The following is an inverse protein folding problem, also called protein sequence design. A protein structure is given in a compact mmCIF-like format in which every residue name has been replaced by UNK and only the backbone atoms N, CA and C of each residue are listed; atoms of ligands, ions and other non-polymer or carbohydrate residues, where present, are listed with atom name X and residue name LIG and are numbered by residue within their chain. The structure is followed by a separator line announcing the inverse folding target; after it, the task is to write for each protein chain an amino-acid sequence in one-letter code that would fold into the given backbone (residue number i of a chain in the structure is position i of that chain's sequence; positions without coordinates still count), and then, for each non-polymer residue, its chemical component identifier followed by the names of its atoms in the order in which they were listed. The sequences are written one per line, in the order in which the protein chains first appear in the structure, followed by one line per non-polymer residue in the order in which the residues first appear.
data_IF_109805467624
#
_entry.id   IF_109805467624
#
_cell.length_a   1.000
_cell.length_b   1.000
_cell.length_c   1.000
_cell.angle_alpha   90.00
_cell.angle_beta   90.00
_cell.angle_gamma   90.00
#
_symmetry.space_group_name_H-M   'P 1'
#
loop_
_entity.id
_entity.type
_entity.pdbx_description
1 polymer ?
#
# COMPACT_ATOMS: atom_id res chain seq x y z
N UNK A 1 31.05 73.62 -32.92
CA UNK A 1 29.65 72.95 -32.87
C UNK A 1 29.53 71.97 -31.89
N UNK A 2 28.42 71.86 -31.55
CA UNK A 2 28.18 70.76 -30.48
C UNK A 2 27.49 69.63 -31.44
N UNK A 3 28.13 68.34 -31.00
CA UNK A 3 27.88 67.01 -31.72
C UNK A 3 25.93 66.56 -31.11
N UNK A 4 24.95 66.68 -31.75
CA UNK A 4 23.76 66.12 -31.56
C UNK A 4 23.11 64.75 -31.25
N UNK A 5 23.36 64.13 -29.87
CA UNK A 5 23.54 63.28 -29.80
C UNK A 5 22.16 62.33 -30.28
N UNK A 6 22.09 61.92 -30.93
CA UNK A 6 20.35 61.28 -31.28
C UNK A 6 20.21 60.50 -30.46
N UNK A 7 19.11 60.63 -29.85
CA UNK A 7 18.35 60.16 -28.70
C UNK A 7 17.62 58.73 -29.16
N UNK A 8 18.77 57.28 -29.16
CA UNK A 8 17.79 56.03 -29.42
C UNK A 8 16.47 55.74 -28.50
N UNK A 9 15.75 55.95 -29.40
CA UNK A 9 14.07 55.46 -29.31
C UNK A 9 13.92 54.19 -28.62
N UNK A 10 13.74 54.25 -27.35
CA UNK A 10 13.59 53.14 -26.59
C UNK A 10 12.50 52.20 -26.80
N UNK A 11 12.98 51.46 -27.62
CA UNK A 11 11.96 50.31 -27.88
C UNK A 11 11.33 49.54 -26.79
N UNK A 12 10.24 50.25 -26.39
CA UNK A 12 9.48 49.34 -25.02
C UNK A 12 8.90 47.84 -25.76
N UNK A 13 9.97 47.03 -25.86
CA UNK A 13 9.40 45.53 -25.75
C UNK A 13 8.10 45.04 -24.84
N UNK A 14 6.98 45.31 -25.53
CA UNK A 14 5.92 44.66 -24.92
C UNK A 14 5.73 43.30 -24.71
N UNK A 15 6.14 42.20 -23.65
CA UNK A 15 6.38 41.22 -23.34
C UNK A 15 4.47 41.08 -22.75
N UNK A 16 4.31 40.49 -23.83
CA UNK A 16 2.68 39.87 -23.84
C UNK A 16 2.39 38.55 -23.18
N UNK A 17 3.18 37.76 -22.82
CA UNK A 17 3.16 36.71 -22.11
C UNK A 17 3.51 36.91 -21.09
N UNK A 18 3.91 37.68 -20.04
CA UNK A 18 3.74 38.23 -19.25
C UNK A 18 2.39 37.53 -18.27
N UNK A 19 1.58 38.38 -18.40
CA UNK A 19 0.46 38.49 -18.31
C UNK A 19 -0.35 37.36 -18.33
N UNK A 20 -0.20 36.18 -19.54
CA UNK A 20 -0.48 35.19 -19.57
C UNK A 20 0.12 34.23 -18.84
N UNK A 21 1.26 34.33 -18.93
CA UNK A 21 2.14 33.42 -17.70
C UNK A 21 1.39 33.87 -16.41
N UNK A 22 1.40 34.64 -15.87
CA UNK A 22 0.99 35.11 -14.56
C UNK A 22 -1.05 34.60 -13.93
N UNK A 23 -1.30 34.81 -15.15
CA UNK A 23 -2.74 34.34 -15.28
C UNK A 23 -2.38 32.57 -15.07
N UNK A 24 -2.15 31.92 -15.71
CA UNK A 24 -1.30 30.40 -15.71
C UNK A 24 -0.75 30.11 -14.47
N UNK A 25 0.26 30.66 -14.06
CA UNK A 25 0.14 30.41 -12.73
C UNK A 25 -0.48 30.56 -11.84
N UNK A 26 -1.46 31.82 -11.83
CA UNK A 26 -2.16 31.58 -10.46
C UNK A 26 -3.37 30.93 -10.86
N UNK A 27 -4.08 30.08 -11.72
CA UNK A 27 -4.53 29.26 -11.97
C UNK A 27 -3.59 27.78 -11.63
N UNK A 28 -2.48 27.60 -11.48
CA UNK A 28 -1.69 26.46 -11.18
C UNK A 28 -1.52 26.64 -9.52
N UNK A 29 -1.56 27.38 -8.93
CA UNK A 29 -1.81 27.79 -7.65
C UNK A 29 -2.69 27.42 -6.99
N UNK A 30 -3.82 27.80 -7.38
CA UNK A 30 -5.05 27.08 -7.49
C UNK A 30 -5.45 25.34 -7.04
N UNK A 31 -4.13 24.93 -7.89
CA UNK A 31 -5.02 23.31 -7.61
C UNK A 31 -3.58 22.79 -7.32
N UNK A 32 -2.94 23.17 -6.78
CA UNK A 32 -1.70 22.75 -5.81
C UNK A 32 -2.32 22.87 -3.93
N UNK A 33 -3.49 22.42 -3.92
CA UNK A 33 -4.16 22.09 -2.46
C UNK A 33 -3.84 20.78 -2.35
N UNK A 34 -2.98 20.27 -1.62
CA UNK A 34 -2.60 19.04 -0.95
C UNK A 34 -3.96 18.41 -0.76
N UNK A 35 -4.06 17.15 -0.70
CA UNK A 35 -5.21 16.16 -0.45
C UNK A 35 -4.98 14.91 -0.26
N UNK A 36 -5.15 13.91 0.83
CA UNK A 36 -5.32 12.79 0.81
C UNK A 36 -4.96 12.59 2.19
N UNK A 37 -3.85 12.58 2.72
CA UNK A 37 -2.98 11.95 3.80
C UNK A 37 -3.46 13.49 4.79
N UNK A 38 -3.77 13.07 5.61
CA UNK A 38 -4.16 14.28 7.09
C UNK A 38 -2.65 14.54 7.71
N UNK A 39 -2.07 14.05 8.30
CA UNK A 39 -0.53 14.27 8.61
C UNK A 39 -0.30 15.90 7.69
N UNK A 40 0.29 15.17 6.42
CA UNK A 40 1.07 16.22 4.85
C UNK A 40 -0.09 16.84 4.50
N UNK A 41 -1.28 17.01 5.23
CA UNK A 41 -2.33 17.95 4.81
C UNK A 41 -2.32 19.02 6.01
N UNK A 42 -2.58 18.67 6.89
CA UNK A 42 -2.42 19.60 8.44
C UNK A 42 -0.97 20.62 8.38
N UNK A 43 0.36 19.75 7.79
CA UNK A 43 1.20 20.68 8.32
C UNK A 43 1.73 21.44 6.71
N UNK A 44 0.67 21.52 5.97
CA UNK A 44 0.60 22.16 4.64
C UNK A 44 0.82 23.90 4.93
N UNK A 45 1.65 24.52 3.83
CA UNK A 45 2.02 25.99 4.19
C UNK A 45 1.85 26.41 2.90
N UNK A 46 0.68 26.81 2.33
CA UNK A 46 -0.42 27.62 0.87
C UNK A 46 0.81 28.83 0.84
N UNK A 47 1.93 29.08 1.45
CA UNK A 47 2.96 29.91 1.09
C UNK A 47 4.36 29.48 0.23
N UNK A 48 4.46 28.44 1.41
CA UNK A 48 5.64 27.47 0.89
C UNK A 48 5.69 27.03 -0.58
N UNK A 49 6.74 26.96 -1.39
CA UNK A 49 6.69 25.61 -2.46
C UNK A 49 6.27 24.35 -2.48
N UNK A 50 5.64 24.03 -2.88
CA UNK A 50 5.54 22.14 -2.73
C UNK A 50 7.12 21.55 -2.17
N UNK A 51 8.42 21.79 -2.80
CA UNK A 51 9.24 21.27 -2.43
C UNK A 51 9.82 21.96 -1.02
N UNK A 52 9.58 22.91 -0.92
CA UNK A 52 10.23 23.65 0.64
C UNK A 52 8.90 23.05 1.76
N UNK A 53 7.93 22.65 1.28
CA UNK A 53 6.90 21.76 2.31
C UNK A 53 7.39 20.55 2.47
N UNK A 54 7.53 19.67 1.49
CA UNK A 54 8.13 18.23 1.56
C UNK A 54 9.41 18.30 2.05
N UNK A 55 10.31 18.97 2.26
CA UNK A 55 11.49 19.62 2.66
C UNK A 55 10.90 19.66 4.43
N UNK A 56 10.48 20.36 4.55
CA UNK A 56 9.91 21.09 6.15
C UNK A 56 9.61 20.00 6.81
N UNK A 57 8.71 18.77 6.20
CA UNK A 57 8.17 17.69 6.91
C UNK A 57 9.37 16.68 6.86
N UNK A 58 10.49 16.67 6.38
CA UNK A 58 11.74 15.84 6.28
C UNK A 58 11.34 14.91 5.09
N UNK A 59 10.51 14.77 3.66
CA UNK A 59 9.90 14.07 3.08
C UNK A 59 10.81 15.00 1.71
N UNK A 60 11.01 13.83 0.71
CA UNK A 60 11.96 14.32 -0.45
C UNK A 60 10.89 14.79 -2.06
N UNK A 61 10.87 15.70 -2.40
CA UNK A 61 10.19 16.38 -3.42
C UNK A 61 10.49 14.88 -4.72
N UNK A 62 11.55 14.93 -4.77
CA UNK A 62 11.59 13.54 -5.95
C UNK A 62 12.46 12.77 -5.84
N UNK A 63 11.75 11.46 -6.19
CA UNK A 63 12.30 10.26 -5.44
C UNK A 63 13.62 9.63 -5.97
N UNK A 64 13.98 9.77 -7.28
CA UNK A 64 15.56 9.78 -7.09
C UNK A 64 16.46 10.85 -6.77
N UNK A 65 16.25 11.69 -6.16
CA UNK A 65 17.06 12.83 -5.08
C UNK A 65 17.51 11.78 -3.74
N UNK A 66 16.13 11.15 -3.24
CA UNK A 66 16.59 10.19 -2.09
C UNK A 66 16.87 8.95 -1.82
N UNK A 67 16.72 8.15 -3.39
CA UNK A 67 17.43 6.86 -3.82
C UNK A 67 18.63 7.28 -4.47
N UNK A 68 20.09 7.01 -3.47
CA UNK A 68 20.69 6.90 -4.33
C UNK A 68 20.77 5.67 -4.98
N UNK A 69 21.01 5.78 -6.00
CA UNK A 69 20.92 4.56 -7.18
C UNK A 69 22.14 4.25 -7.73
N UNK A 70 23.24 3.90 -6.81
CA UNK A 70 24.41 3.68 -7.23
C UNK A 70 24.43 2.48 -8.88
N UNK A 71 25.06 3.03 -9.86
CA UNK A 71 25.26 2.32 -11.03
C UNK A 71 24.77 0.93 -11.34
N UNK A 72 25.82 0.02 -10.01
CA UNK A 72 25.22 -1.27 -10.12
C UNK A 72 24.07 -1.96 -10.15
N UNK A 73 23.67 -2.10 -11.30
CA UNK A 73 22.25 -3.11 -11.03
C UNK A 73 22.19 -3.90 -10.31
N UNK A 74 23.36 -4.77 -9.90
CA UNK A 74 23.38 -6.07 -9.23
C UNK A 74 22.87 -5.44 -7.61
N UNK A 75 22.53 -4.55 -7.36
CA UNK A 75 22.45 -4.29 -5.87
C UNK A 75 20.84 -3.68 -5.26
N UNK A 76 20.17 -3.54 -6.68
CA UNK A 76 18.73 -3.73 -6.82
C UNK A 76 18.01 -5.19 -6.40
N UNK A 77 18.58 -6.27 -6.86
CA UNK A 77 18.42 -7.51 -6.45
C UNK A 77 18.82 -8.24 -5.04
N UNK A 78 19.46 -7.65 -4.55
CA UNK A 78 19.46 -8.00 -2.96
C UNK A 78 18.76 -6.75 -1.89
N UNK A 79 18.12 -5.85 -2.23
CA UNK A 79 17.10 -5.15 -1.30
C UNK A 79 17.91 -3.87 -0.51
N UNK A 80 19.40 -3.89 -0.37
CA UNK A 80 20.42 -3.33 0.61
C UNK A 80 20.39 -1.88 -0.18
N UNK A 81 19.65 -1.28 0.73
CA UNK A 81 19.81 0.47 0.40
C UNK A 81 20.48 1.28 1.50
N UNK A 82 21.79 1.38 0.94
CA UNK A 82 22.47 2.16 1.78
C UNK A 82 21.80 2.92 2.69
N UNK A 83 21.91 2.71 4.51
CA UNK A 83 20.93 3.90 4.84
C UNK A 83 21.88 5.24 4.69
N UNK A 84 20.56 6.26 4.48
CA UNK A 84 20.88 7.50 4.22
C UNK A 84 20.89 7.68 5.30
N UNK A 85 22.20 8.86 5.83
CA UNK A 85 22.21 9.72 6.82
C UNK A 85 21.12 10.59 7.61
N UNK A 86 21.18 9.78 8.94
CA UNK A 86 19.81 10.64 9.65
C UNK A 86 19.41 12.02 9.59
N UNK A 87 18.38 12.38 8.82
CA UNK A 87 17.52 13.34 8.64
C UNK A 87 16.59 13.82 9.89
N UNK A 88 16.86 14.80 10.37
CA UNK A 88 15.66 15.40 11.55
C UNK A 88 14.03 14.81 11.10
N UNK A 89 14.19 13.86 12.36
CA UNK A 89 12.64 13.35 12.64
C UNK A 89 11.80 14.47 12.78
N UNK A 90 10.70 14.62 12.02
CA UNK A 90 9.49 15.35 12.08
C UNK A 90 8.62 14.59 12.85
N UNK A 91 7.40 14.82 13.25
CA UNK A 91 6.22 14.78 13.86
C UNK A 91 5.43 14.19 13.17
N UNK A 92 5.34 14.63 11.66
CA UNK A 92 4.91 14.62 10.55
C UNK A 92 5.28 12.97 9.91
N UNK A 93 6.68 13.06 10.02
CA UNK A 93 6.97 11.68 9.43
C UNK A 93 7.27 10.50 10.51
N UNK A 94 6.84 10.54 11.49
CA UNK A 94 6.59 9.52 12.60
C UNK A 94 5.01 8.80 12.72
N UNK A 95 4.18 10.12 12.22
CA UNK A 95 2.78 10.16 12.14
C UNK A 95 2.62 8.82 10.96
N UNK A 96 3.30 9.49 9.71
CA UNK A 96 3.61 8.52 8.62
C UNK A 96 3.71 7.22 8.80
N UNK A 97 4.96 7.38 9.21
CA UNK A 97 5.58 5.51 10.03
C UNK A 97 4.71 4.94 10.57
N UNK A 98 3.82 5.43 11.40
CA UNK A 98 2.89 4.65 12.66
C UNK A 98 1.77 4.33 11.54
N UNK A 99 1.03 5.03 10.18
CA UNK A 99 -0.05 4.93 9.40
C UNK A 99 0.57 3.73 8.55
N UNK A 100 1.90 3.42 8.43
CA UNK A 100 2.18 2.23 7.23
C UNK A 100 2.52 1.18 8.18
N UNK A 101 2.78 1.17 9.47
CA UNK A 101 3.07 -0.01 9.74
C UNK A 101 1.51 -0.39 10.11
N UNK A 102 0.37 0.02 10.62
CA UNK A 102 -0.75 0.09 10.68
C UNK A 102 -1.61 -0.39 9.56
N UNK A 103 -1.61 -0.11 8.27
CA UNK A 103 -1.52 -0.30 6.89
C UNK A 103 -1.42 -2.04 6.92
N UNK A 104 -0.15 -2.33 6.98
CA UNK A 104 0.51 -3.54 6.68
C UNK A 104 0.28 -4.56 7.63
N UNK A 105 0.46 -3.82 9.42
CA UNK A 105 -0.52 -5.51 10.16
C UNK A 105 -1.33 -5.32 9.93
N UNK A 106 -3.03 -4.84 9.52
CA UNK A 106 -4.06 -4.73 9.29
C UNK A 106 -3.55 -6.09 7.77
N UNK A 107 -3.28 -5.61 6.84
CA UNK A 107 -3.50 -6.29 5.68
C UNK A 107 -2.80 -7.41 5.97
N UNK A 108 -2.18 -7.68 7.10
CA UNK A 108 -1.17 -9.19 6.90
C UNK A 108 -2.50 -9.98 8.02
N UNK A 109 -3.26 -9.34 9.05
CA UNK A 109 -4.21 -9.72 9.81
C UNK A 109 -5.15 -10.27 8.90
N UNK A 110 -5.85 -9.70 7.98
CA UNK A 110 -6.58 -9.67 7.24
C UNK A 110 -6.02 -11.05 6.17
N UNK A 111 -5.07 -11.32 5.32
CA UNK A 111 -4.80 -12.62 4.93
C UNK A 111 -4.55 -13.62 6.41
N UNK A 112 -4.36 -13.19 7.13
CA UNK A 112 -4.28 -14.71 8.33
C UNK A 112 -5.71 -14.78 8.70
N UNK A 113 -6.75 -14.25 8.62
CA UNK A 113 -8.41 -14.34 9.29
C UNK A 113 -8.84 -15.17 7.83
N UNK A 114 -8.62 -14.50 6.37
CA UNK A 114 -8.78 -15.51 5.04
C UNK A 114 -8.58 -16.85 4.98
N UNK A 115 -6.88 -16.54 5.45
CA UNK A 115 -6.45 -18.31 5.85
C UNK A 115 -7.23 -19.03 6.65
N UNK A 116 -7.63 -19.03 7.94
CA UNK A 116 -7.75 -19.48 8.83
C UNK A 116 -9.62 -19.78 9.01
N UNK A 117 -10.14 -19.72 7.77
CA UNK A 117 -11.32 -19.91 7.69
C UNK A 117 -11.34 -20.97 6.49
N UNK A 118 -10.46 -22.17 6.85
CA UNK A 118 -10.65 -23.08 5.74
C UNK A 118 -12.15 -24.04 5.92
N UNK A 119 -13.02 -23.32 5.06
CA UNK A 119 -14.50 -24.04 4.95
C UNK A 119 -14.11 -25.32 3.96
N UNK A 120 -15.32 -26.35 4.31
CA UNK A 120 -15.70 -27.79 4.15
C UNK A 120 -16.52 -27.31 2.69
N UNK A 121 -16.43 -28.03 1.14
CA UNK A 121 -17.66 -27.83 0.21
C UNK A 121 -18.51 -28.25 0.71
N UNK A 122 -19.79 -27.73 0.66
CA UNK A 122 -21.38 -28.50 1.70
C UNK A 122 -21.32 -29.93 1.06
N UNK A 123 -21.40 -30.48 -0.22
CA UNK A 123 -21.56 -31.97 -0.38
C UNK A 123 -20.20 -32.51 0.26
N UNK A 124 -19.40 -31.87 1.23
CA UNK A 124 -18.22 -33.06 1.47
C UNK A 124 -18.59 -32.79 2.92
N UNK A 125 -19.17 -31.79 3.61
CA UNK A 125 -19.95 -31.59 4.36
C UNK A 125 -21.01 -32.89 5.04
N UNK A 126 -21.74 -33.09 4.22
CA UNK A 126 -22.89 -33.80 4.16
C UNK A 126 -22.58 -35.47 4.66
N UNK A 127 -21.32 -35.20 3.05
CA UNK A 127 -20.30 -36.80 3.63
C UNK A 127 -19.75 -37.09 4.60
N UNK A 128 -19.18 -36.27 5.28
CA UNK A 128 -18.46 -36.04 6.50
C UNK A 128 -19.48 -36.49 7.84
N UNK A 129 -20.70 -35.74 7.65
CA UNK A 129 -21.51 -35.64 8.93
C UNK A 129 -22.32 -37.84 9.04
N UNK A 130 -22.29 -38.07 7.10
CA UNK A 130 -22.87 -39.85 7.54
C UNK A 130 -21.56 -40.49 7.73
N UNK A 131 -20.32 -40.23 7.49
CA UNK A 131 -19.10 -41.24 7.82
C UNK A 131 -19.26 -40.97 9.20
N UNK A 132 -18.99 -40.06 9.94
CA UNK A 132 -19.46 -39.58 11.24
C UNK A 132 -20.25 -40.13 11.96
N UNK A 133 -21.04 -40.49 11.63
CA UNK A 133 -22.20 -40.97 11.98
C UNK A 133 -22.66 -42.78 12.27
N UNK A 134 -21.39 -43.15 11.26
CA UNK A 134 -21.85 -44.46 11.09
C UNK A 134 -20.46 -45.41 11.60
N UNK A 135 -19.27 -44.31 10.99
CA UNK A 135 -17.70 -45.14 11.85
C UNK A 135 -17.26 -44.55 12.84
N UNK A 136 -17.65 -43.20 13.24
CA UNK A 136 -17.33 -42.69 14.80
C UNK A 136 -15.75 -42.09 14.18
N UNK A 137 -15.00 -42.18 14.64
CA UNK A 137 -13.34 -41.60 14.41
C UNK A 137 -12.22 -43.17 13.90
N UNK A 138 -13.12 -43.88 12.76
CA UNK A 138 -11.98 -44.70 12.17
C UNK A 138 -12.22 -44.62 11.04
N UNK A 139 -11.20 -43.80 10.81
CA UNK A 139 -10.87 -43.32 9.36
C UNK A 139 -10.15 -44.11 8.44
N UNK A 140 -10.10 -45.30 8.99
CA UNK A 140 -9.20 -46.83 7.53
C UNK A 140 -10.84 -47.27 7.38
N UNK A 141 -11.99 -47.33 7.99
CA UNK A 141 -13.30 -47.96 8.13
C UNK A 141 -13.84 -47.00 7.29
N UNK A 142 -13.97 -45.75 7.08
CA UNK A 142 -14.68 -44.64 6.57
C UNK A 142 -13.93 -44.78 5.05
N UNK A 143 -12.64 -44.74 5.08
CA UNK A 143 -12.02 -45.14 3.37
C UNK A 143 -12.47 -45.93 2.81
N UNK A 144 -12.64 -47.32 3.46
CA UNK A 144 -13.46 -48.66 2.54
C UNK A 144 -15.40 -48.12 2.64
N UNK A 145 -15.70 -47.43 3.44
CA UNK A 145 -17.07 -46.77 3.15
C UNK A 145 -17.17 -46.69 2.10
N UNK A 146 -19.28 -46.98 0.73
CA UNK A 146 -19.37 -46.87 -0.56
C UNK A 146 -19.85 -45.33 -0.54
N UNK A 147 -19.81 -44.36 1.10
CA UNK A 147 -19.83 -43.25 0.66
C UNK A 147 -18.52 -42.30 0.34
N UNK A 148 -17.76 -43.55 0.47
CA UNK A 148 -16.37 -42.65 0.10
C UNK A 148 -15.81 -42.16 -1.51
N UNK A 149 -16.96 -41.46 -2.28
CA UNK A 149 -17.15 -42.06 -3.85
C UNK A 149 -15.74 -41.87 -4.58
N UNK A 150 -14.96 -40.55 -3.64
CA UNK A 150 -13.82 -40.13 -4.75
C UNK A 150 -12.42 -41.06 -4.00
N UNK A 151 -12.88 -42.08 -3.21
CA UNK A 151 -11.73 -42.89 -2.86
C UNK A 151 -9.88 -41.81 -2.06
N UNK A 152 -10.91 -41.01 -1.00
CA UNK A 152 -10.23 -40.14 -0.06
C UNK A 152 -9.70 -41.22 0.68
N UNK A 153 -8.26 -41.09 1.14
CA UNK A 153 -7.09 -41.58 1.94
C UNK A 153 -7.38 -41.37 3.53
N UNK A 154 -7.48 -41.95 4.23
CA UNK A 154 -7.79 -42.28 5.36
C UNK A 154 -7.17 -40.94 6.38
N UNK A 155 -5.86 -40.37 5.83
CA UNK A 155 -5.67 -39.00 5.87
C UNK A 155 -6.04 -37.78 5.61
N UNK A 156 -6.98 -37.74 4.28
CA UNK A 156 -7.49 -36.73 3.89
C UNK A 156 -8.47 -37.10 4.69
N UNK A 157 -9.26 -38.22 5.05
CA UNK A 157 -10.80 -38.04 5.46
C UNK A 157 -10.79 -37.50 7.00
N UNK A 158 -9.22 -37.33 7.79
CA UNK A 158 -9.36 -36.88 9.31
C UNK A 158 -9.15 -35.43 8.97
N UNK A 159 -8.48 -35.30 7.81
CA UNK A 159 -8.59 -33.35 7.64
C UNK A 159 -9.66 -32.71 7.26
N UNK A 160 -10.24 -33.88 6.54
CA UNK A 160 -12.19 -32.97 6.22
C UNK A 160 -12.68 -33.25 7.61
N UNK A 161 -12.98 -33.97 8.43
CA UNK A 161 -13.30 -34.55 9.41
C UNK A 161 -12.71 -33.98 10.52
N UNK A 162 -11.39 -33.01 10.48
CA UNK A 162 -11.14 -32.54 11.37
C UNK A 162 -11.35 -30.73 11.37
N UNK A 163 -11.71 -30.39 9.80
CA UNK A 163 -12.50 -28.96 9.32
C UNK A 163 -14.08 -28.91 9.42
N UNK A 164 -14.12 -30.16 9.73
CA UNK A 164 -15.77 -30.41 9.51
C UNK A 164 -16.35 -29.95 11.43
N UNK A 165 -15.35 -30.44 11.68
CA UNK A 165 -15.52 -30.44 13.44
C UNK A 165 -15.01 -28.66 14.17
N UNK A 166 -14.23 -28.46 13.34
CA UNK A 166 -14.30 -26.71 13.58
C UNK A 166 -15.18 -25.81 13.13
N UNK A 167 -15.44 -26.42 12.06
CA UNK A 167 -16.95 -25.35 11.59
C UNK A 167 -18.03 -25.35 12.49
N UNK A 168 -18.30 -26.53 12.76
CA UNK A 168 -19.03 -26.82 14.04
C UNK A 168 -19.05 -26.20 15.16
N UNK A 169 -18.40 -26.30 15.84
CA UNK A 169 -17.40 -25.46 16.81
C UNK A 169 -17.83 -23.84 16.88
N UNK A 170 -17.83 -23.54 15.84
CA UNK A 170 -18.15 -22.24 15.70
C UNK A 170 -19.02 -21.71 15.16
N UNK A 171 -19.72 -22.09 14.71
CA UNK A 171 -21.64 -22.04 14.82
C UNK A 171 -22.51 -22.33 15.40
N UNK A 172 -21.71 -22.80 17.05
CA UNK A 172 -22.45 -22.82 18.30
C UNK A 172 -22.03 -22.34 19.19
N UNK A 173 -21.44 -20.99 18.86
CA UNK A 173 -20.46 -20.22 19.76
C UNK A 173 -21.42 -18.74 19.11
#
# INVERSE_FOLDING_TARGET
MRSVKHGRKKSVRYRYNISSAKRQNKKLKKLRKFKGCQPIENAWQKQMTTRQNLASMGLAYDPNEAIEIDGDEKRLKTGRLKKSTKCSTTNVLLELEQIAIDETTESDKQKKRQRQKATLHPNDTDVCKKLLSKHGENYEAMARDSLNIWQDTPRQLERKIGIYKKNLNDENI
#
